data_IF_448155526731
#
_entry.id   IF_448155526731
#
_cell.length_a   1.000
_cell.length_b   1.000
_cell.length_c   1.000
_cell.angle_alpha   90.00
_cell.angle_beta   90.00
_cell.angle_gamma   90.00
#
_symmetry.space_group_name_H-M   'P 1'
#
loop_
_entity.id
_entity.type
_entity.pdbx_description
1 polymer ?
#
# COMPACT_ATOMS: atom_id res chain seq x y z
N UNK A 1 -33.45 24.72 -19.04
CA UNK A 1 -32.34 25.24 -19.12
C UNK A 1 -31.91 25.70 -17.79
N UNK A 2 -31.46 24.64 -16.82
CA UNK A 2 -30.76 24.79 -15.60
C UNK A 2 -29.22 24.71 -15.70
N UNK A 3 -28.81 25.91 -15.53
CA UNK A 3 -26.93 25.91 -15.02
C UNK A 3 -26.55 25.43 -14.32
N UNK A 4 -25.56 24.52 -13.99
CA UNK A 4 -24.84 23.74 -13.58
C UNK A 4 -24.30 24.91 -12.03
N UNK A 5 -24.23 24.76 -11.16
CA UNK A 5 -23.42 25.53 -10.26
C UNK A 5 -22.34 24.84 -10.14
N UNK A 6 -21.59 23.75 -10.80
CA UNK A 6 -20.33 23.39 -10.59
C UNK A 6 -19.35 23.69 -11.33
N UNK A 7 -19.99 24.78 -12.77
CA UNK A 7 -18.67 25.25 -13.35
C UNK A 7 -18.21 26.79 -12.61
N UNK A 8 -18.57 27.23 -11.66
CA UNK A 8 -18.16 28.35 -11.06
C UNK A 8 -17.20 28.22 -9.86
N UNK A 9 -17.19 26.87 -9.23
CA UNK A 9 -16.21 26.52 -7.96
C UNK A 9 -14.57 26.59 -8.81
N UNK A 10 -14.51 25.71 -9.84
CA UNK A 10 -13.54 25.36 -10.58
C UNK A 10 -12.45 26.72 -10.85
N UNK A 11 -13.49 27.98 -11.48
CA UNK A 11 -12.57 29.35 -11.62
C UNK A 11 -11.75 29.63 -10.55
N UNK A 12 -12.24 29.83 -9.55
CA UNK A 12 -11.97 30.28 -8.07
C UNK A 12 -10.37 30.01 -7.57
N UNK A 13 -10.22 28.75 -8.02
CA UNK A 13 -8.68 27.99 -7.94
C UNK A 13 -7.45 28.14 -8.20
N UNK A 14 -7.73 28.99 -9.84
CA UNK A 14 -6.50 29.48 -10.82
C UNK A 14 -6.21 30.55 -10.49
N UNK A 15 -6.42 31.55 -9.44
CA UNK A 15 -5.45 32.63 -8.70
C UNK A 15 -4.87 32.68 -7.69
N UNK A 16 -3.92 32.05 -7.77
CA UNK A 16 -2.97 31.61 -6.77
C UNK A 16 -1.60 32.51 -6.63
N UNK A 17 -1.25 33.56 -6.77
CA UNK A 17 -0.02 34.27 -6.80
C UNK A 17 0.89 33.43 -6.71
N UNK A 18 2.11 33.22 -7.71
CA UNK A 18 3.71 32.72 -8.19
C UNK A 18 4.39 33.24 -6.97
N UNK A 19 4.53 32.29 -5.73
CA UNK A 19 5.33 31.98 -4.27
C UNK A 19 6.48 31.88 -5.45
N UNK A 20 7.47 32.67 -5.41
CA UNK A 20 9.10 32.42 -5.90
C UNK A 20 9.16 31.09 -4.51
N UNK A 21 9.47 29.87 -4.74
CA UNK A 21 10.13 29.13 -4.07
C UNK A 21 11.98 29.62 -3.85
N UNK A 22 12.67 30.06 -3.21
CA UNK A 22 13.49 29.79 -3.27
C UNK A 22 14.28 28.25 -2.90
N UNK A 23 14.79 27.89 -4.19
CA UNK A 23 15.87 27.09 -3.99
C UNK A 23 17.35 27.28 -3.22
N UNK A 24 16.76 26.80 -2.17
CA UNK A 24 18.06 26.68 -0.80
C UNK A 24 18.70 25.41 -1.39
N UNK A 25 20.29 25.26 -1.71
CA UNK A 25 20.43 24.26 -2.83
C UNK A 25 20.86 23.11 -1.17
N UNK A 26 19.68 22.03 -1.58
CA UNK A 26 19.46 20.61 -0.92
C UNK A 26 20.73 20.11 -0.82
N UNK A 27 21.28 19.66 0.20
CA UNK A 27 22.44 19.18 0.47
C UNK A 27 21.98 17.43 -0.23
N UNK A 28 23.23 16.79 -1.27
CA UNK A 28 22.96 15.69 -1.72
C UNK A 28 22.18 14.72 -0.16
N UNK A 29 21.21 14.43 -0.46
CA UNK A 29 20.40 13.68 0.69
C UNK A 29 21.26 12.40 0.40
N UNK A 30 21.85 12.23 1.20
CA UNK A 30 22.58 10.79 1.14
C UNK A 30 21.66 9.34 1.21
N UNK A 31 21.56 8.73 -0.09
CA UNK A 31 20.06 7.66 -0.11
C UNK A 31 20.70 6.69 0.92
N UNK A 32 19.88 6.82 2.16
CA UNK A 32 19.89 5.24 2.90
C UNK A 32 20.04 4.43 2.24
N UNK A 33 20.99 3.46 2.26
CA UNK A 33 20.71 2.36 1.52
C UNK A 33 19.54 1.41 2.38
N UNK A 34 18.89 0.60 1.44
CA UNK A 34 17.78 -0.20 1.69
C UNK A 34 18.26 -1.29 2.55
N UNK A 35 19.84 -1.77 2.68
CA UNK A 35 20.19 -2.63 3.57
C UNK A 35 20.18 -2.15 5.10
N UNK A 36 20.63 -0.71 5.49
CA UNK A 36 20.50 0.04 6.65
C UNK A 36 18.99 0.40 6.84
N UNK A 37 18.00 -0.26 6.57
CA UNK A 37 16.83 -0.18 6.78
C UNK A 37 16.66 -0.89 7.87
N UNK A 38 16.03 -0.62 8.80
CA UNK A 38 15.60 -1.18 10.30
C UNK A 38 14.48 -2.35 9.82
N UNK A 39 14.23 -3.57 10.40
CA UNK A 39 13.51 -3.98 9.74
C UNK A 39 12.51 -4.77 11.32
N UNK A 40 11.23 -5.01 10.98
CA UNK A 40 10.42 -5.82 12.29
C UNK A 40 9.99 -6.77 11.55
N UNK A 41 10.13 -7.48 10.39
CA UNK A 41 9.67 -8.85 10.12
C UNK A 41 11.09 -9.73 9.70
N UNK A 42 10.54 -10.87 10.73
CA UNK A 42 11.37 -12.01 10.78
C UNK A 42 12.47 -12.03 11.69
N UNK A 43 12.26 -10.84 13.05
CA UNK A 43 13.26 -11.09 14.02
C UNK A 43 12.59 -10.95 15.20
N UNK A 44 13.18 -11.24 16.32
CA UNK A 44 12.57 -11.03 17.81
C UNK A 44 13.50 -9.76 18.55
N UNK A 45 14.67 -9.30 17.60
CA UNK A 45 15.74 -8.35 18.21
C UNK A 45 15.65 -7.43 17.36
N UNK A 46 15.19 -6.25 18.29
CA UNK A 46 14.93 -5.13 17.84
C UNK A 46 16.77 -4.26 17.12
N UNK A 47 15.96 -3.45 16.56
CA UNK A 47 16.70 -2.57 15.95
C UNK A 47 17.57 -3.49 14.68
N UNK A 48 17.11 -4.98 13.82
CA UNK A 48 17.81 -5.37 13.02
C UNK A 48 17.73 -4.82 12.14
N UNK A 49 18.93 -4.75 10.99
CA UNK A 49 18.90 -4.18 9.42
C UNK A 49 19.05 -5.70 8.54
N UNK A 50 18.03 -5.03 7.23
CA UNK A 50 17.60 -5.76 6.30
C UNK A 50 19.50 -6.91 5.97
N UNK A 51 20.79 -6.38 5.86
CA UNK A 51 21.62 -6.95 6.01
C UNK A 51 21.88 -7.92 6.60
N UNK A 52 21.21 -7.86 8.14
CA UNK A 52 21.97 -8.72 9.21
C UNK A 52 20.63 -10.10 8.75
N UNK A 53 19.60 -9.88 8.40
CA UNK A 53 18.73 -10.92 8.05
C UNK A 53 19.04 -12.21 7.84
N UNK A 54 18.62 -13.02 8.37
CA UNK A 54 19.34 -14.37 7.90
C UNK A 54 18.44 -14.96 6.73
N UNK A 55 17.01 -14.36 6.39
CA UNK A 55 16.06 -14.35 5.21
C UNK A 55 15.59 -12.97 4.16
N UNK A 56 15.77 -13.79 3.02
CA UNK A 56 15.34 -12.33 2.21
C UNK A 56 14.10 -11.75 2.51
N UNK A 57 14.34 -10.43 2.80
CA UNK A 57 13.28 -9.60 3.02
C UNK A 57 13.55 -8.34 2.16
N UNK A 58 12.34 -7.93 1.59
CA UNK A 58 12.54 -7.26 0.08
C UNK A 58 11.61 -5.62 1.03
N UNK A 59 12.19 -4.76 1.20
CA UNK A 59 11.72 -3.16 1.58
C UNK A 59 11.11 -2.63 0.24
N UNK A 60 9.77 -2.32 0.16
CA UNK A 60 8.60 -1.24 -0.81
C UNK A 60 8.57 0.14 0.02
N UNK A 61 9.51 1.13 -0.57
CA UNK A 61 8.89 2.38 0.32
C UNK A 61 7.62 2.63 -0.32
N UNK A 62 7.05 3.92 0.62
CA UNK A 62 6.37 4.12 -0.03
C UNK A 62 5.78 5.10 -1.14
N UNK A 63 7.01 5.96 -1.77
CA UNK A 63 7.22 6.28 -2.81
C UNK A 63 7.73 5.70 -3.93
N UNK A 64 8.21 4.72 -3.64
CA UNK A 64 8.21 3.23 -5.06
C UNK A 64 6.79 2.55 -4.83
N UNK A 65 5.99 2.86 -4.14
CA UNK A 65 4.40 1.82 -4.38
C UNK A 65 3.76 3.19 -5.16
N UNK A 66 3.58 5.00 -4.66
CA UNK A 66 3.66 5.69 -5.52
C UNK A 66 3.91 5.99 -6.50
N UNK A 67 5.02 5.73 -7.19
CA UNK A 67 5.95 5.77 -8.03
C UNK A 67 5.34 5.15 -9.22
N UNK A 68 4.39 3.78 -8.84
CA UNK A 68 3.50 2.75 -9.82
C UNK A 68 2.32 3.14 -10.43
N UNK A 69 1.74 4.51 -9.68
CA UNK A 69 0.82 5.50 -10.28
C UNK A 69 -0.85 4.56 -10.38
N UNK A 70 -0.71 3.24 -9.22
CA UNK A 70 -2.14 3.16 -9.28
C UNK A 70 -2.58 3.37 -7.68
N UNK A 71 -3.49 3.48 -7.79
CA UNK A 71 -4.43 3.42 -6.24
C UNK A 71 -5.13 2.42 -5.53
N UNK A 72 -4.52 1.05 -6.50
CA UNK A 72 -4.76 -0.13 -5.53
C UNK A 72 -3.38 -0.73 -5.54
N UNK A 73 -3.45 -1.12 -3.91
CA UNK A 73 -2.16 -1.14 -3.02
C UNK A 73 -1.66 -2.87 -3.74
N UNK A 74 -2.66 -3.52 -4.13
CA UNK A 74 -2.21 -4.97 -4.67
C UNK A 74 -1.71 -5.08 -5.78
N UNK A 75 -2.09 -3.82 -6.80
CA UNK A 75 -1.66 -3.83 -8.21
C UNK A 75 -0.24 -2.82 -7.76
N UNK A 76 -0.03 -2.13 -7.10
CA UNK A 76 1.16 -1.31 -6.32
C UNK A 76 2.36 -2.11 -6.48
N UNK A 77 1.89 -3.29 -4.91
CA UNK A 77 2.76 -4.51 -4.79
C UNK A 77 2.80 -5.30 -5.89
N UNK A 78 2.32 -5.94 -6.87
CA UNK A 78 2.57 -7.01 -8.17
C UNK A 78 3.51 -6.00 -8.93
N UNK A 79 3.44 -5.13 -9.14
CA UNK A 79 4.70 -3.90 -9.93
C UNK A 79 5.65 -3.70 -9.53
N UNK A 80 5.85 -3.41 -8.06
CA UNK A 80 7.29 -3.14 -7.52
C UNK A 80 7.57 -4.71 -6.92
N UNK A 81 7.14 -6.02 -6.76
CA UNK A 81 7.56 -7.13 -6.44
C UNK A 81 7.08 -8.39 -7.02
N UNK A 82 7.89 -9.08 -8.28
CA UNK A 82 6.92 -10.17 -9.47
C UNK A 82 6.49 -11.04 -8.52
N UNK A 83 7.46 -11.69 -7.30
CA UNK A 83 6.98 -12.88 -6.68
C UNK A 83 6.08 -12.49 -6.19
N UNK A 84 5.38 -11.73 -5.36
CA UNK A 84 3.72 -11.36 -5.30
C UNK A 84 2.77 -11.58 -6.23
N UNK A 85 1.87 -12.16 -6.06
CA UNK A 85 0.72 -12.56 -7.36
C UNK A 85 -0.90 -12.51 -6.22
N UNK A 86 -1.72 -10.78 -6.82
CA UNK A 86 -3.42 -10.89 -6.57
C UNK A 86 -3.93 -11.66 -7.25
N UNK A 87 -4.39 -12.62 -7.65
CA UNK A 87 -5.49 -12.98 -8.69
C UNK A 87 -6.64 -12.35 -8.60
N UNK A 88 -7.47 -12.28 -9.90
CA UNK A 88 -8.51 -11.82 -9.86
C UNK A 88 -9.76 -12.81 -10.51
N UNK A 89 -10.08 -13.41 -9.68
CA UNK A 89 -11.14 -14.46 -9.94
C UNK A 89 -12.37 -13.91 -10.58
N UNK A 90 -12.79 -13.17 -11.79
CA UNK A 90 -13.72 -13.00 -12.54
C UNK A 90 -15.33 -13.84 -12.19
N UNK A 91 -15.07 -15.17 -11.95
CA UNK A 91 -16.21 -15.77 -12.44
C UNK A 91 -16.69 -16.80 -10.92
N UNK A 92 -16.48 -16.01 -9.62
CA UNK A 92 -16.81 -16.41 -8.40
C UNK A 92 -17.32 -15.29 -7.49
N UNK A 93 -18.96 -15.52 -6.74
CA UNK A 93 -19.75 -14.50 -6.49
C UNK A 93 -18.48 -13.58 -5.31
N UNK A 94 -18.57 -12.52 -5.43
CA UNK A 94 -17.64 -11.56 -4.48
C UNK A 94 -16.05 -12.14 -4.40
N UNK A 95 -15.26 -12.91 -4.88
CA UNK A 95 -13.97 -12.83 -5.28
C UNK A 95 -13.54 -11.87 -5.51
N UNK A 96 -13.95 -10.94 -6.83
CA UNK A 96 -13.57 -10.12 -7.52
C UNK A 96 -13.23 -8.87 -7.19
N UNK A 97 -14.04 -8.69 -5.45
CA UNK A 97 -13.92 -7.34 -5.07
C UNK A 97 -12.55 -7.68 -3.47
N UNK A 98 -12.57 -8.61 -3.51
CA UNK A 98 -11.04 -9.10 -2.63
C UNK A 98 -9.50 -8.83 -3.30
N UNK A 99 -8.79 -8.43 -2.92
CA UNK A 99 -7.32 -8.47 -3.48
C UNK A 99 -6.22 -9.87 -2.72
N UNK A 100 -6.50 -10.96 -2.70
CA UNK A 100 -5.78 -12.04 -1.76
C UNK A 100 -4.34 -11.95 -2.13
N UNK A 101 -3.36 -12.04 -1.32
CA UNK A 101 -2.07 -11.75 -2.00
C UNK A 101 -1.73 -13.76 -1.92
N UNK A 102 -1.13 -13.20 -2.84
CA UNK A 102 -0.21 -15.10 -2.94
C UNK A 102 1.56 -15.16 -3.07
N UNK A 103 1.93 -15.69 -2.66
CA UNK A 103 3.50 -15.37 -2.90
C UNK A 103 3.60 -17.25 -2.83
N UNK A 104 4.97 -17.31 -4.00
CA UNK A 104 5.73 -18.44 -4.01
C UNK A 104 4.74 -19.12 -4.93
N UNK A 105 3.62 -18.86 -5.35
CA UNK A 105 2.37 -19.48 -6.02
C UNK A 105 1.55 -20.70 -5.43
N UNK A 106 1.76 -20.11 -3.90
CA UNK A 106 1.24 -20.87 -2.55
C UNK A 106 -0.33 -20.35 -2.35
N UNK A 107 -1.39 -20.95 -2.15
CA UNK A 107 -2.37 -20.14 -1.51
C UNK A 107 -2.29 -18.79 -0.41
N UNK A 108 -3.29 -18.31 -0.64
CA UNK A 108 -3.24 -17.15 0.23
C UNK A 108 -3.57 -16.83 1.46
N UNK A 109 -4.15 -18.11 1.87
CA UNK A 109 -4.03 -18.80 3.51
C UNK A 109 -2.50 -18.75 3.80
N UNK A 110 -1.66 -19.15 3.30
CA UNK A 110 -0.37 -19.22 3.36
C UNK A 110 0.65 -18.28 3.32
N UNK A 111 0.30 -17.30 3.20
CA UNK A 111 0.93 -15.74 2.85
C UNK A 111 -0.04 -14.71 4.51
N UNK A 112 1.27 -14.80 5.41
CA UNK A 112 1.06 -13.66 6.58
C UNK A 112 0.24 -12.88 6.43
N UNK A 113 -0.60 -11.92 6.30
CA UNK A 113 -0.56 -10.33 6.63
C UNK A 113 -0.46 -10.16 7.81
N UNK A 114 0.55 -8.72 8.07
CA UNK A 114 0.69 -7.88 9.09
C UNK A 114 0.23 -6.90 8.88
N UNK A 115 -0.23 -6.03 10.12
CA UNK A 115 -0.29 -4.32 9.54
C UNK A 115 0.66 -4.14 10.98
N UNK A 116 2.13 -3.59 11.10
CA UNK A 116 2.71 -2.69 12.62
C UNK A 116 3.04 -3.93 12.84
N UNK A 117 3.08 -5.11 12.76
CA UNK A 117 3.93 -6.48 12.94
C UNK A 117 2.59 -6.94 13.79
N UNK A 118 1.30 -6.25 13.55
CA UNK A 118 0.54 -7.45 14.15
C UNK A 118 -0.68 -8.17 13.21
N UNK A 119 -1.27 -9.33 13.33
CA UNK A 119 -1.96 -9.90 11.83
C UNK A 119 -2.88 -9.21 11.55
N UNK A 120 -3.19 -8.92 10.73
CA UNK A 120 -4.62 -8.59 9.96
C UNK A 120 -5.45 -9.57 10.08
N UNK A 121 -6.94 -9.37 10.08
CA UNK A 121 -7.92 -9.97 10.21
C UNK A 121 -8.51 -10.73 8.22
N UNK A 122 -8.91 -11.71 8.55
CA UNK A 122 -9.27 -12.42 7.06
C UNK A 122 -10.41 -10.97 6.52
N UNK A 123 -10.71 -11.63 5.47
CA UNK A 123 -11.89 -10.71 5.16
C UNK A 123 -13.11 -11.97 5.34
N UNK A 124 -14.49 -11.93 5.53
CA UNK A 124 -15.34 -12.62 5.61
C UNK A 124 -15.93 -13.53 4.33
N UNK A 125 -15.38 -13.22 3.38
CA UNK A 125 -15.36 -14.05 2.10
C UNK A 125 -14.75 -15.44 2.21
N UNK A 126 -15.06 -16.43 1.94
CA UNK A 126 -14.93 -17.65 1.48
C UNK A 126 -14.69 -18.12 0.22
N UNK A 127 -13.49 -18.43 -0.17
CA UNK A 127 -13.00 -18.90 -1.62
C UNK A 127 -13.43 -19.91 -1.85
N UNK A 128 -14.53 -19.92 -3.14
CA UNK A 128 -15.49 -21.51 -2.76
C UNK A 128 -15.34 -21.76 -4.54
N UNK A 129 -15.91 -22.17 -4.85
CA UNK A 129 -15.62 -22.55 -6.64
C UNK A 129 -14.91 -21.98 -8.06
N UNK A 130 -13.85 -22.31 -8.11
CA UNK A 130 -13.08 -21.87 -9.40
C UNK A 130 -12.09 -21.06 -8.97
N UNK A 131 -11.71 -20.36 -7.24
CA UNK A 131 -10.85 -19.65 -6.86
C UNK A 131 -9.73 -20.48 -6.40
N UNK A 132 -8.79 -19.41 -6.47
CA UNK A 132 -7.23 -20.13 -5.74
C UNK A 132 -7.50 -19.73 -4.09
N UNK A 133 -6.83 -20.86 -3.88
CA UNK A 133 -6.99 -20.55 -2.30
C UNK A 133 -8.70 -21.13 -2.08
N UNK A 134 -9.00 -22.74 -3.03
CA UNK A 134 -10.54 -22.52 -2.66
C UNK A 134 -10.61 -23.30 -0.81
N UNK A 135 -11.28 -23.01 -0.28
CA UNK A 135 -11.70 -22.79 1.57
C UNK A 135 -11.34 -22.17 2.06
N UNK A 136 -10.12 -21.40 2.04
CA UNK A 136 -9.54 -20.69 2.52
C UNK A 136 -10.16 -18.73 2.55
N UNK A 137 -10.17 -18.34 3.83
CA UNK A 137 -10.66 -16.79 3.69
C UNK A 137 -9.19 -15.70 4.02
N UNK A 138 -8.78 -15.48 2.90
CA UNK A 138 -7.77 -14.66 2.42
C UNK A 138 -7.94 -13.49 3.25
N UNK A 139 -6.59 -12.57 3.77
CA UNK A 139 -6.91 -10.93 3.62
C UNK A 139 -7.01 -10.46 2.46
N UNK A 140 -7.78 -9.10 2.51
CA UNK A 140 -8.22 -8.25 1.46
C UNK A 140 -7.06 -7.15 1.87
N UNK A 141 -6.40 -6.87 1.22
CA UNK A 141 -5.05 -5.81 1.36
C UNK A 141 -5.49 -4.14 0.78
N UNK A 142 -6.38 -4.58 -0.34
CA UNK A 142 -7.20 -3.12 -0.61
C UNK A 142 -8.07 -2.88 -0.27
N UNK A 143 -8.48 -2.59 1.36
CA UNK A 143 -8.86 -2.04 2.09
C UNK A 143 -7.58 -1.07 3.13
N UNK A 144 -6.22 -1.05 2.78
CA UNK A 144 -5.55 -0.19 3.13
C UNK A 144 -4.63 0.91 2.38
N UNK A 145 -5.34 2.18 2.65
CA UNK A 145 -5.00 3.37 1.51
C UNK A 145 -3.50 3.60 1.44
N UNK A 146 -2.81 3.94 0.02
CA UNK A 146 -1.38 3.62 0.03
C UNK A 146 -0.94 4.85 0.38
N UNK A 147 -1.41 6.02 0.80
CA UNK A 147 -1.26 7.20 1.47
C UNK A 147 -0.77 7.04 2.91
N UNK A 148 -1.27 5.84 3.43
CA UNK A 148 -1.45 5.37 4.99
C UNK A 148 -0.26 4.37 5.31
N UNK A 149 0.66 4.35 4.00
CA UNK A 149 1.69 3.67 4.51
C UNK A 149 3.16 3.95 4.17
N UNK A 150 4.00 3.58 5.29
CA UNK A 150 5.73 4.27 4.85
C UNK A 150 6.31 3.32 4.53
N UNK A 151 6.01 1.86 4.60
CA UNK A 151 6.89 0.88 3.66
C UNK A 151 6.12 -0.35 3.74
N UNK A 152 6.76 -1.34 2.92
CA UNK A 152 5.78 -2.83 3.03
C UNK A 152 7.21 -3.73 2.70
N UNK A 153 7.29 -4.41 3.89
CA UNK A 153 8.08 -5.35 4.02
C UNK A 153 7.64 -6.83 3.43
N UNK A 154 8.65 -7.47 3.06
CA UNK A 154 8.07 -8.79 2.30
C UNK A 154 9.22 -9.52 2.72
N UNK A 155 8.80 -10.93 3.61
CA UNK A 155 10.05 -11.75 3.92
C UNK A 155 9.21 -12.87 2.51
N UNK A 156 10.06 -13.49 2.20
CA UNK A 156 10.37 -14.62 0.70
C UNK A 156 10.33 -15.84 0.72
N UNK A 157 10.63 -16.00 2.39
CA UNK A 157 11.05 -17.43 2.99
C UNK A 157 9.82 -17.95 4.28
N UNK A 158 9.78 -19.23 4.33
CA UNK A 158 8.85 -19.91 5.34
C UNK A 158 8.93 -19.73 6.49
N UNK A 159 7.87 -18.97 7.39
CA UNK A 159 7.92 -18.59 8.44
C UNK A 159 7.26 -19.01 9.63
N UNK A 160 7.31 -19.86 9.36
CA UNK A 160 6.14 -20.78 10.24
C UNK A 160 6.85 -21.23 11.57
N UNK A 161 7.90 -21.55 11.96
CA UNK A 161 8.28 -21.72 12.80
C UNK A 161 8.29 -20.16 13.74
N UNK A 162 7.86 -19.11 13.60
CA UNK A 162 8.08 -18.00 14.31
C UNK A 162 6.76 -17.59 14.27
N UNK A 163 6.06 -17.92 13.15
CA UNK A 163 4.52 -16.81 13.49
C UNK A 163 3.26 -18.26 12.94
N UNK A 164 3.71 -18.93 12.71
CA UNK A 164 2.06 -20.55 12.45
C UNK A 164 2.00 -20.61 11.20
N UNK A 165 1.31 -22.05 11.03
CA UNK A 165 0.92 -22.15 9.69
C UNK A 165 0.32 -21.30 8.30
N UNK A 166 0.25 -20.17 9.01
CA UNK A 166 -0.36 -19.20 8.15
C UNK A 166 0.93 -18.27 7.60
N UNK A 167 2.19 -18.68 7.65
CA UNK A 167 3.43 -17.88 7.01
C UNK A 167 4.45 -19.12 6.27
N UNK A 168 3.44 -20.06 6.15
CA UNK A 168 4.26 -21.35 5.27
C UNK A 168 4.97 -20.68 3.57
N UNK A 169 4.23 -19.63 3.01
CA UNK A 169 5.01 -18.70 1.68
C UNK A 169 5.73 -18.07 2.03
N UNK A 170 5.29 -17.30 3.21
CA UNK A 170 6.09 -16.01 3.34
C UNK A 170 5.21 -15.05 4.57
N UNK A 171 5.53 -13.77 4.44
CA UNK A 171 5.11 -12.65 5.35
C UNK A 171 5.30 -11.44 4.57
N UNK A 172 3.97 -10.41 4.55
CA UNK A 172 3.99 -9.11 4.20
C UNK A 172 3.59 -8.76 5.43
N UNK A 173 4.21 -7.59 5.53
CA UNK A 173 4.00 -6.41 7.02
C UNK A 173 3.96 -5.04 6.37
N UNK A 174 2.63 -4.66 6.43
CA UNK A 174 2.10 -3.34 6.03
C UNK A 174 2.91 -2.44 7.56
N UNK A 175 3.81 -1.43 6.97
CA UNK A 175 4.19 -0.39 8.09
C UNK A 175 3.69 0.32 7.98
N UNK A 176 2.53 1.13 8.78
CA UNK A 176 1.93 2.38 8.74
C UNK A 176 2.73 3.93 9.16
N UNK A 177 2.55 4.92 8.46
CA UNK A 177 3.19 6.34 8.76
C UNK A 177 2.86 6.33 10.69
N UNK A 178 4.00 7.24 11.00
CA UNK A 178 3.66 7.25 12.49
C UNK A 178 4.34 8.60 12.75
N UNK A 179 4.02 9.68 11.25
CA UNK A 179 4.63 11.14 11.70
C UNK A 179 3.87 11.59 13.00
N UNK A 180 4.29 12.27 13.81
CA UNK A 180 3.54 12.84 15.23
C UNK A 180 3.15 14.77 14.46
N UNK A 181 3.57 15.61 13.28
CA UNK A 181 3.70 16.47 13.11
C UNK A 181 3.48 16.21 10.99
N UNK A 182 3.05 17.28 10.86
CA UNK A 182 3.21 17.59 9.14
C UNK A 182 1.99 17.22 8.69
N UNK A 183 1.85 16.73 7.38
CA UNK A 183 1.06 16.03 6.62
C UNK A 183 1.77 16.02 4.74
N UNK A 184 0.91 15.28 3.93
CA UNK A 184 0.91 15.25 2.64
C UNK A 184 -0.35 15.43 1.64
N UNK A 185 -0.54 16.11 0.73
CA UNK A 185 -1.57 15.81 -0.39
C UNK A 185 -0.95 15.70 -1.34
N UNK A 186 -1.60 14.54 -1.96
CA UNK A 186 -1.22 14.23 -3.47
C UNK A 186 -2.02 14.15 -4.47
N UNK A 187 -2.42 14.63 -5.72
CA UNK A 187 -3.18 14.34 -6.61
C UNK A 187 -2.60 13.57 -7.92
N UNK A 188 -3.83 12.84 -8.28
CA UNK A 188 -2.87 11.89 -9.73
C UNK A 188 -4.18 11.96 -10.85
N UNK A 189 -3.54 12.16 -11.82
CA UNK A 189 -4.71 11.65 -13.00
C UNK A 189 -4.10 10.58 -14.42
N UNK A 190 -4.63 9.85 -14.75
CA UNK A 190 -4.11 8.93 -15.69
C UNK A 190 -4.66 8.57 -16.51
N UNK A 191 -4.32 7.72 -17.77
CA UNK A 191 -5.19 7.23 -18.66
C UNK A 191 -4.41 6.29 -19.61
N UNK A 192 -4.93 5.58 -19.84
CA UNK A 192 -4.28 4.66 -20.93
C UNK A 192 -3.88 5.46 -22.37
N UNK A 193 -2.63 5.24 -23.15
CA UNK A 193 -2.63 5.58 -24.25
C UNK A 193 -3.95 5.33 -25.48
N UNK A 194 -4.60 4.19 -25.36
CA UNK A 194 -5.42 4.12 -26.08
C UNK A 194 -6.41 4.80 -25.73
N UNK A 195 -6.77 5.91 -24.74
CA UNK A 195 -8.19 6.69 -24.62
C UNK A 195 -8.50 5.63 -23.42
N UNK A 196 -8.97 4.98 -23.06
CA UNK A 196 -10.02 4.17 -21.88
C UNK A 196 -8.94 4.25 -21.01
N UNK A 197 -10.15 3.96 -19.46
CA UNK A 197 -9.13 3.76 -18.44
C UNK A 197 -8.96 4.96 -17.89
N UNK A 198 -9.83 6.33 -17.68
CA UNK A 198 -8.83 7.24 -17.46
C UNK A 198 -9.33 7.10 -15.83
N UNK A 199 -8.55 7.33 -14.86
CA UNK A 199 -8.10 7.19 -13.45
C UNK A 199 -7.95 8.59 -12.65
N UNK A 200 -8.64 8.81 -11.63
CA UNK A 200 -7.90 10.41 -11.07
C UNK A 200 -8.36 9.66 -9.56
N UNK A 201 -7.24 10.29 -8.77
CA UNK A 201 -7.01 10.11 -7.19
C UNK A 201 -6.37 11.69 -6.22
N UNK A 202 -7.11 11.70 -5.18
CA UNK A 202 -6.61 12.57 -4.12
C UNK A 202 -6.48 11.72 -3.08
N UNK A 203 -5.15 12.10 -2.57
CA UNK A 203 -5.10 11.19 -1.41
C UNK A 203 -3.99 12.13 -0.16
N UNK A 204 -4.49 11.88 1.11
CA UNK A 204 -3.54 12.99 1.90
C UNK A 204 -3.60 12.06 3.49
N UNK A 205 -2.49 12.61 3.72
CA UNK A 205 -2.47 12.34 5.52
C UNK A 205 -1.78 13.40 6.11
N UNK A 206 -1.78 13.14 7.67
CA UNK A 206 -1.47 14.17 9.08
C UNK A 206 -1.42 13.58 10.20
N UNK A 207 -0.44 13.92 10.56
CA UNK A 207 0.18 13.57 11.84
C UNK A 207 -0.26 14.23 12.63
N UNK A 208 -0.48 14.32 14.11
CA UNK A 208 -0.45 15.11 15.17
C UNK A 208 -0.51 14.66 16.39
N UNK A 209 0.60 15.37 17.23
CA UNK A 209 0.77 15.17 18.20
C UNK A 209 -0.05 14.93 19.50
N UNK A 210 -0.07 13.83 20.43
CA UNK A 210 -1.17 14.03 21.61
C UNK A 210 -0.71 13.83 23.06
N UNK A 211 -0.89 15.03 23.74
CA UNK A 211 -0.59 14.66 25.11
C UNK A 211 1.14 15.33 25.30
N UNK A 212 1.78 16.29 25.28
CA UNK A 212 2.88 16.52 25.56
C UNK A 212 4.03 15.26 25.09
N UNK A 213 3.56 15.07 23.65
CA UNK A 213 4.65 13.54 22.80
C UNK A 213 4.20 12.06 23.75
N UNK A 214 3.61 12.18 24.21
CA UNK A 214 2.81 11.05 25.32
C UNK A 214 2.23 10.20 24.07
N UNK A 215 1.55 10.50 22.95
CA UNK A 215 0.90 9.42 21.30
C UNK A 215 1.13 11.08 20.96
N UNK A 216 0.22 9.95 19.64
CA UNK A 216 -0.25 10.63 18.33
C UNK A 216 -1.03 10.28 17.76
N UNK A 217 -1.58 10.49 16.63
CA UNK A 217 -2.72 10.53 15.68
C UNK A 217 -2.15 10.55 14.14
N UNK A 218 -2.13 9.80 13.77
CA UNK A 218 -1.61 9.45 11.99
C UNK A 218 -3.61 9.89 11.32
N UNK A 219 -4.01 10.06 10.43
CA UNK A 219 -4.68 10.24 9.74
C UNK A 219 -4.45 9.89 7.97
N UNK A 220 -5.24 9.08 7.58
CA UNK A 220 -4.87 9.15 6.45
C UNK A 220 -6.11 8.72 5.28
N UNK A 221 -6.60 9.44 4.15
CA UNK A 221 -7.69 9.26 3.47
C UNK A 221 -7.33 9.49 1.66
N UNK A 222 -7.75 8.60 1.02
CA UNK A 222 -7.70 8.24 -0.19
C UNK A 222 -8.92 8.04 -0.66
N UNK A 223 -9.22 8.94 -1.92
CA UNK A 223 -10.50 8.65 -2.94
C UNK A 223 -9.89 8.27 -4.10
N UNK A 224 -10.22 7.63 -4.67
CA UNK A 224 -9.90 7.10 -6.82
C UNK A 224 -11.24 6.68 -6.84
N UNK A 225 -10.83 7.18 -8.64
CA UNK A 225 -11.99 6.40 -9.50
C UNK A 225 -11.36 6.27 -10.62
N UNK A 226 -11.68 5.14 -11.33
CA UNK A 226 -11.18 4.59 -12.18
C UNK A 226 -12.54 4.11 -13.33
N UNK A 227 -12.18 4.72 -14.40
CA UNK A 227 -13.12 4.27 -15.58
C UNK A 227 -12.75 2.83 -15.70
N UNK A 228 -13.82 1.93 -16.45
CA UNK A 228 -13.83 0.96 -16.82
C UNK A 228 -12.83 0.50 -18.11
N UNK A 229 -12.18 -0.74 -18.55
CA UNK A 229 -11.29 -0.61 -19.77
C UNK A 229 -11.63 -1.93 -20.61
N UNK A 230 -12.12 -2.23 -22.01
CA UNK A 230 -12.06 -3.62 -22.95
C UNK A 230 -10.96 -4.38 -22.95
N UNK A 231 -9.93 -4.24 -22.16
CA UNK A 231 -8.66 -4.71 -22.29
C UNK A 231 -8.20 -6.34 -21.40
#
# INVERSE_FOLDING_TARGET
MTRHPLAVALLAVLAIPSVHAQTSPEAPAERASTLDTLIVTGTRVADRTVAESQSPIDIISSEALQATGTVELATALARALPSLNFPRPALTDGTSAIRPAQLRGLAPDQVLVLVNGKRRHTSSLLNLNGTIGRGSSPVDLNTIPISAIDRVEVLRDGASAQYGSDAIAGVVNVVLKGARQGGSLSTSVGQYSAGDGAQGQIAGDTGLALGEDRGFLHLSAQLGRQDSTNR
#
